data_IF_782530010388
#
_entry.id   IF_782530010388
#
_cell.length_a   1.000
_cell.length_b   1.000
_cell.length_c   1.000
_cell.angle_alpha   90.00
_cell.angle_beta   90.00
_cell.angle_gamma   90.00
#
_symmetry.space_group_name_H-M   'P 1'
#
loop_
_entity.id
_entity.type
_entity.pdbx_description
1 polymer ?
#
# COMPACT_ATOMS: atom_id res chain seq x y z
N UNK A 1 9.97 3.22 17.28
CA UNK A 1 9.36 2.84 16.35
C UNK A 1 10.31 3.08 15.15
N UNK A 2 11.24 1.78 14.70
CA UNK A 2 12.59 1.65 13.70
C UNK A 2 11.54 1.33 11.98
N UNK A 3 10.92 2.05 11.47
CA UNK A 3 10.38 1.49 10.44
C UNK A 3 11.11 1.65 9.19
N UNK A 4 11.52 0.15 8.86
CA UNK A 4 12.29 -0.26 7.81
C UNK A 4 11.80 -0.13 7.05
N UNK A 5 11.34 1.27 6.16
CA UNK A 5 11.39 1.54 4.91
C UNK A 5 12.28 0.77 3.88
N UNK A 6 11.55 0.56 2.96
CA UNK A 6 11.84 -0.17 1.62
C UNK A 6 12.75 0.45 1.00
N UNK A 7 14.22 0.38 0.16
CA UNK A 7 14.43 1.91 -0.53
C UNK A 7 14.22 2.01 -1.46
N UNK A 8 13.03 1.23 -2.10
CA UNK A 8 12.58 0.90 -3.73
C UNK A 8 11.22 0.88 -3.63
N UNK A 9 10.60 2.18 -2.69
CA UNK A 9 8.80 1.94 -3.08
C UNK A 9 9.03 2.94 -4.14
N UNK A 10 7.66 2.54 -4.99
CA UNK A 10 7.37 3.64 -5.89
C UNK A 10 5.65 3.88 -5.93
N UNK A 11 5.15 4.60 -6.13
CA UNK A 11 3.68 5.14 -6.34
C UNK A 11 2.76 3.74 -6.87
N UNK A 12 2.19 3.10 -6.02
CA UNK A 12 1.71 1.81 -7.21
C UNK A 12 -0.05 1.88 -7.54
N UNK A 13 -0.34 1.77 -8.35
CA UNK A 13 -1.88 1.30 -9.40
C UNK A 13 -2.61 -0.14 -8.76
N UNK A 14 -3.37 -0.16 -9.33
CA UNK A 14 -4.23 -1.00 -8.50
C UNK A 14 -3.81 -2.63 -9.26
N UNK A 15 -3.08 -2.35 -10.09
CA UNK A 15 -2.71 -3.93 -10.78
C UNK A 15 -1.23 -4.08 -9.86
N UNK A 16 -0.24 -3.22 -9.63
CA UNK A 16 0.76 -3.02 -9.04
C UNK A 16 0.46 -4.22 -7.24
N UNK A 17 -1.16 -3.13 -7.08
CA UNK A 17 -1.67 -3.61 -5.76
C UNK A 17 -2.03 -5.13 -5.54
N UNK A 18 -2.07 -5.44 -6.70
CA UNK A 18 -2.84 -7.51 -7.00
C UNK A 18 -1.83 -7.85 -6.80
N UNK A 19 -0.32 -7.24 -7.62
CA UNK A 19 1.13 -8.05 -7.84
C UNK A 19 1.58 -8.25 -6.61
N UNK A 20 1.54 -7.07 -5.35
CA UNK A 20 1.83 -7.08 -4.17
C UNK A 20 1.14 -8.08 -3.44
N UNK A 21 -0.38 -7.78 -3.13
CA UNK A 21 -1.13 -8.94 -2.52
C UNK A 21 -0.73 -10.40 -2.70
N UNK A 22 -1.04 -10.76 -4.03
CA UNK A 22 -0.60 -12.10 -4.50
C UNK A 22 1.20 -12.67 -3.79
N UNK A 23 1.82 -11.57 -4.03
CA UNK A 23 3.28 -12.41 -3.51
C UNK A 23 3.39 -11.53 -2.09
N UNK A 24 2.66 -11.07 -1.11
CA UNK A 24 2.33 -11.03 0.23
C UNK A 24 3.63 -9.82 0.04
N UNK A 25 3.55 -8.72 -0.31
CA UNK A 25 4.55 -8.03 -0.52
C UNK A 25 4.11 -6.86 0.65
N UNK A 26 4.66 -5.75 1.81
CA UNK A 26 4.10 -5.25 2.11
C UNK A 26 4.25 -3.60 1.51
N UNK A 27 2.74 -3.33 1.24
CA UNK A 27 2.68 -1.98 1.16
C UNK A 27 2.95 -0.83 1.83
N UNK A 28 3.00 0.40 1.83
CA UNK A 28 2.99 2.06 2.63
C UNK A 28 1.23 2.71 2.51
N UNK A 29 0.73 2.97 2.91
CA UNK A 29 -0.62 4.10 3.07
C UNK A 29 -0.09 5.38 3.62
N UNK A 30 -0.11 6.05 2.20
CA UNK A 30 0.20 7.59 2.80
C UNK A 30 -1.03 8.75 2.67
N UNK A 31 -1.06 9.37 3.88
CA UNK A 31 -2.81 10.11 3.76
C UNK A 31 -1.99 11.65 3.17
N UNK A 32 -2.61 11.89 1.75
CA UNK A 32 -2.41 13.05 1.65
C UNK A 32 -2.68 14.48 2.40
N UNK A 33 -3.93 14.10 3.01
CA UNK A 33 -4.48 15.28 4.31
C UNK A 33 -3.47 15.57 5.04
N UNK A 34 -2.95 14.36 6.09
CA UNK A 34 -2.54 14.21 6.87
C UNK A 34 -0.64 14.24 6.58
N UNK A 35 -0.13 14.36 5.44
CA UNK A 35 0.98 14.59 5.05
C UNK A 35 2.01 13.63 5.59
N UNK A 36 1.29 12.07 5.94
CA UNK A 36 1.89 11.21 6.61
C UNK A 36 1.62 9.64 6.38
N UNK A 37 2.44 8.85 6.50
CA UNK A 37 2.37 7.24 6.42
C UNK A 37 1.05 7.00 7.51
N UNK A 38 0.11 6.50 7.15
CA UNK A 38 -0.61 5.64 8.43
C UNK A 38 -0.60 4.65 8.63
N UNK A 39 -0.05 3.92 7.08
CA UNK A 39 -0.22 2.23 7.58
C UNK A 39 1.26 2.06 7.05
N UNK A 40 1.70 0.61 6.96
CA UNK A 40 2.51 -0.31 6.35
C UNK A 40 2.39 -1.95 7.02
N UNK A 41 2.11 -2.50 5.95
CA UNK A 41 1.94 -4.19 6.28
C UNK A 41 1.07 -4.70 5.09
N UNK A 42 1.22 -5.65 5.11
CA UNK A 42 0.87 -7.06 3.97
C UNK A 42 -0.65 -6.11 3.59
N UNK A 43 -1.26 -6.53 2.57
CA UNK A 43 -2.35 -6.73 2.14
C UNK A 43 -3.20 -7.45 2.73
N UNK A 44 -4.38 -7.53 3.17
CA UNK A 44 -4.79 -8.63 3.79
C UNK A 44 -6.37 -8.81 2.94
N UNK A 45 -6.92 -7.52 2.28
CA UNK A 45 -7.86 -7.73 1.52
C UNK A 45 -7.66 -6.68 0.85
N UNK A 46 -8.20 -7.07 -0.89
CA UNK A 46 -7.87 -5.46 -1.99
C UNK A 46 -9.73 -6.12 -2.74
N UNK A 47 -10.25 -4.79 -2.97
CA UNK A 47 -10.55 -4.41 -3.78
C UNK A 47 -10.72 -3.08 -4.78
N UNK A 48 -11.76 -3.01 -5.32
CA UNK A 48 -11.37 -2.16 -6.48
C UNK A 48 -11.61 -0.61 -5.55
N UNK A 49 -12.29 -0.32 -5.16
CA UNK A 49 -12.54 0.67 -3.87
C UNK A 49 -11.05 0.82 -2.52
N UNK A 50 -10.87 -0.10 -2.05
CA UNK A 50 -10.29 -0.27 -1.31
C UNK A 50 -9.09 -0.86 -0.54
N UNK A 51 -8.20 -0.78 0.17
CA UNK A 51 -7.27 -1.96 0.76
C UNK A 51 -7.09 -1.88 1.96
N UNK A 52 -7.09 -3.03 2.45
CA UNK A 52 -6.98 -3.93 4.03
C UNK A 52 -5.57 -3.97 4.62
N UNK A 53 -4.69 -3.06 5.08
CA UNK A 53 -3.74 -3.11 5.93
C UNK A 53 -4.02 -3.34 7.44
N UNK A 54 -3.07 -3.83 7.94
CA UNK A 54 -3.12 -4.08 9.43
C UNK A 54 -4.79 -4.05 10.34
N UNK A 55 -5.66 -4.66 9.56
CA UNK A 55 -7.54 -4.91 10.11
C UNK A 55 -7.48 -3.73 9.88
N UNK A 56 -7.25 -2.37 9.17
CA UNK A 56 -7.68 -0.90 8.81
C UNK A 56 -7.65 -0.87 7.20
N UNK A 57 -9.05 -0.27 6.89
CA UNK A 57 -9.65 0.38 5.62
C UNK A 57 -8.99 1.02 4.60
N UNK A 58 -8.52 1.13 3.82
CA UNK A 58 -8.26 2.82 3.40
C UNK A 58 -8.74 2.56 1.87
N UNK A 59 -9.00 3.72 1.62
CA UNK A 59 -9.83 4.43 0.23
C UNK A 59 -8.85 4.41 -1.13
N UNK A 60 -8.76 3.48 -2.08
CA UNK A 60 -7.94 3.69 -3.19
C UNK A 60 -7.85 5.51 -3.67
N UNK A 61 -9.36 6.18 -3.62
CA UNK A 61 -9.49 7.59 -4.21
C UNK A 61 -9.03 8.26 -2.94
N UNK A 62 -8.49 7.92 -1.69
CA UNK A 62 -8.13 9.05 -0.81
C UNK A 62 -6.61 8.95 -0.49
N UNK A 63 -6.33 7.89 -0.49
CA UNK A 63 -4.70 7.19 -0.47
C UNK A 63 -4.16 7.09 -1.12
N UNK A 64 -2.62 7.40 -1.05
CA UNK A 64 -1.49 6.79 -1.99
C UNK A 64 -0.89 5.67 -1.27
N UNK A 65 -0.89 4.60 -2.38
CA UNK A 65 -0.12 3.56 -2.05
C UNK A 65 1.64 3.55 -2.44
N UNK A 66 2.15 2.77 -1.38
CA UNK A 66 3.34 3.00 -2.12
C UNK A 66 4.36 1.37 -2.04
N UNK A 67 4.48 0.26 -2.94
CA UNK A 67 5.14 -0.60 -3.09
C UNK A 67 6.33 -1.10 -4.03
N UNK A 68 5.85 -2.42 -3.97
CA UNK A 68 6.54 -2.70 -5.55
C UNK A 68 6.11 -2.63 -6.36
N UNK A 69 6.57 -2.15 -7.34
CA UNK A 69 5.83 -1.73 -9.06
C UNK A 69 5.55 -3.23 -9.60
N UNK A 70 5.03 -3.60 -10.47
CA UNK A 70 5.08 -5.13 -10.92
C UNK A 70 5.72 -4.82 -12.17
N UNK A 71 6.53 -5.96 -12.06
CA UNK A 71 7.85 -6.49 -13.06
C UNK A 71 7.21 -6.73 -14.35
N UNK A 72 7.15 -5.95 -15.01
CA UNK A 72 6.57 -5.75 -17.12
C UNK A 72 7.18 -7.23 -17.68
#
# INVERSE_FOLDING_TARGET
MTLLKIKTKSLVLNKDLEYNEKLGLPVEVYCPLAHQTIAFGRIETLDDHFVVINSEKHAIADYFFFGCPCAV
#
